data_IF_571647252458
#
_entry.id   IF_571647252458
#
_cell.length_a   1.000
_cell.length_b   1.000
_cell.length_c   1.000
_cell.angle_alpha   90.00
_cell.angle_beta   90.00
_cell.angle_gamma   90.00
#
_symmetry.space_group_name_H-M   'P 1'
#
loop_
_entity.id
_entity.type
_entity.pdbx_description
1 polymer ?
#
# COMPACT_ATOMS: atom_id res chain seq x y z
N UNK A 1 -34.66 1.31 -20.75
CA UNK A 1 -32.74 1.19 -20.65
C UNK A 1 -32.74 2.22 -19.19
N UNK A 2 -32.46 2.01 -17.96
CA UNK A 2 -32.73 2.76 -16.82
C UNK A 2 -31.01 3.02 -16.73
N UNK A 3 -30.69 4.23 -16.37
CA UNK A 3 -29.24 4.97 -16.59
C UNK A 3 -28.18 4.34 -15.09
N UNK A 4 -27.09 3.58 -15.37
CA UNK A 4 -26.70 3.25 -14.39
C UNK A 4 -25.87 4.49 -13.31
N UNK A 5 -26.44 4.87 -12.38
CA UNK A 5 -26.37 5.84 -11.48
C UNK A 5 -24.55 5.65 -11.22
N UNK A 6 -23.72 6.96 -11.22
CA UNK A 6 -22.52 7.02 -10.92
C UNK A 6 -21.93 7.27 -9.37
N UNK A 7 -21.29 5.80 -9.16
CA UNK A 7 -20.61 5.93 -7.78
C UNK A 7 -21.45 6.31 -7.05
N UNK A 8 -22.12 5.03 -6.31
CA UNK A 8 -21.95 4.70 -4.94
C UNK A 8 -20.80 5.30 -4.12
N UNK A 9 -20.31 6.43 -3.10
CA UNK A 9 -19.76 6.50 -2.36
C UNK A 9 -19.30 4.98 -1.97
N UNK A 10 -18.84 4.20 -1.69
CA UNK A 10 -18.86 3.51 -0.85
C UNK A 10 -18.70 4.12 0.67
N UNK A 11 -19.17 4.06 1.42
CA UNK A 11 -19.55 5.02 2.23
C UNK A 11 -19.30 3.89 3.71
N UNK A 12 -17.65 3.70 3.28
CA UNK A 12 -16.99 2.53 5.12
C UNK A 12 -17.52 3.16 6.02
N UNK A 13 -18.32 2.16 6.39
CA UNK A 13 -19.39 2.14 7.78
C UNK A 13 -18.70 1.58 8.72
N UNK A 14 -18.49 2.37 9.88
CA UNK A 14 -17.75 1.99 11.41
C UNK A 14 -18.19 0.34 11.66
N UNK A 15 -18.95 -0.01 11.32
CA UNK A 15 -19.28 -1.61 11.62
C UNK A 15 -18.18 -2.81 10.60
N UNK A 16 -17.68 -2.31 9.92
CA UNK A 16 -16.82 -3.05 8.70
C UNK A 16 -15.44 -3.52 9.55
N UNK A 17 -15.14 -4.54 9.55
CA UNK A 17 -13.73 -4.98 9.43
C UNK A 17 -13.08 -4.71 8.27
N UNK A 18 -11.73 -4.75 8.40
CA UNK A 18 -11.09 -4.48 7.37
C UNK A 18 -9.29 -4.84 7.27
N UNK A 19 -8.92 -5.78 6.70
CA UNK A 19 -7.67 -6.56 6.30
C UNK A 19 -6.90 -6.24 5.83
N UNK A 20 -6.00 -5.37 5.45
CA UNK A 20 -4.84 -4.37 5.21
C UNK A 20 -3.67 -5.49 4.66
N UNK A 21 -3.13 -5.57 3.38
CA UNK A 21 -2.55 -6.50 2.82
C UNK A 21 -1.20 -5.45 2.04
N UNK A 22 -0.03 -5.66 3.45
CA UNK A 22 1.54 -5.53 2.58
C UNK A 22 1.56 -5.46 0.88
N UNK A 23 3.07 -4.90 0.87
CA UNK A 23 2.95 -5.45 -0.95
C UNK A 23 3.48 -7.17 -0.91
N UNK A 24 2.94 -7.48 -2.55
CA UNK A 24 3.00 -9.07 -2.97
C UNK A 24 3.77 -9.09 -3.67
N UNK A 25 4.48 -8.22 -4.52
CA UNK A 25 5.19 -8.81 -5.62
C UNK A 25 5.21 -10.19 -5.96
N UNK A 26 4.42 -10.80 -6.83
CA UNK A 26 3.86 -11.96 -7.72
C UNK A 26 3.80 -13.23 -6.77
N UNK A 27 3.88 -12.78 -5.05
CA UNK A 27 3.48 -13.57 -4.31
C UNK A 27 1.90 -14.09 -4.56
N UNK A 28 1.12 -15.06 -5.43
CA UNK A 28 0.05 -15.54 -5.75
C UNK A 28 -0.67 -16.40 -4.37
N UNK A 29 0.42 -17.14 -3.84
CA UNK A 29 -0.30 -18.15 -2.60
C UNK A 29 0.05 -16.53 -1.43
N UNK A 30 0.34 -15.81 -1.46
CA UNK A 30 0.10 -14.45 -0.27
C UNK A 30 -1.21 -14.12 -0.67
N UNK A 31 -1.93 -14.00 -1.55
CA UNK A 31 -3.15 -13.34 -1.81
C UNK A 31 -4.26 -14.11 -1.48
N UNK A 32 -4.44 -15.81 -2.07
CA UNK A 32 -5.01 -16.63 -1.77
C UNK A 32 -5.08 -17.07 -0.16
N UNK A 33 -4.05 -16.65 0.68
CA UNK A 33 -4.21 -16.74 1.88
C UNK A 33 -4.91 -15.52 2.41
N UNK A 34 -4.20 -14.14 1.85
CA UNK A 34 -5.01 -13.01 2.54
C UNK A 34 -6.69 -12.57 2.34
N UNK A 35 -7.00 -13.47 0.62
CA UNK A 35 -8.50 -13.55 0.65
C UNK A 35 -8.97 -14.38 1.63
N UNK A 36 -8.55 -15.43 1.76
CA UNK A 36 -9.00 -16.83 2.54
C UNK A 36 -9.46 -15.88 3.73
N UNK A 37 -8.65 -15.44 4.87
CA UNK A 37 -8.55 -14.85 5.66
C UNK A 37 -9.64 -13.29 5.87
N UNK A 38 -9.26 -12.81 5.04
CA UNK A 38 -10.70 -11.86 4.92
C UNK A 38 -12.46 -12.11 4.74
N UNK A 39 -12.42 -13.62 3.95
CA UNK A 39 -13.56 -14.29 4.05
C UNK A 39 -13.47 -14.87 5.28
N UNK A 40 -12.64 -15.63 6.09
CA UNK A 40 -13.20 -15.85 7.48
C UNK A 40 -13.29 -15.02 8.49
N UNK A 41 -12.82 -14.21 8.35
CA UNK A 41 -12.70 -12.65 9.40
C UNK A 41 -14.14 -12.02 8.85
N UNK A 42 -14.74 -11.98 7.77
CA UNK A 42 -16.39 -11.44 7.10
C UNK A 42 -15.08 -10.03 7.22
N UNK A 43 -14.19 -9.58 6.47
CA UNK A 43 -13.25 -8.02 6.66
C UNK A 43 -13.36 -8.28 5.42
N UNK A 44 -13.30 -7.10 4.93
CA UNK A 44 -13.15 -6.21 3.35
C UNK A 44 -11.31 -6.35 3.37
N UNK A 45 -11.08 -7.02 2.17
CA UNK A 45 -9.51 -6.90 1.58
C UNK A 45 -9.24 -5.33 1.14
N UNK A 46 -8.26 -5.09 1.42
CA UNK A 46 -7.95 -3.79 1.52
C UNK A 46 -5.74 -3.99 1.10
N UNK A 47 -6.32 -4.36 -0.29
CA UNK A 47 -4.39 -4.45 -0.68
C UNK A 47 -3.73 -3.06 -0.92
N UNK A 48 -2.82 -2.69 -0.29
CA UNK A 48 -1.87 -1.80 -0.61
C UNK A 48 -1.07 -1.24 -1.47
N UNK A 49 -1.29 -1.64 -2.78
CA UNK A 49 -0.47 -1.93 -4.12
C UNK A 49 0.57 -3.00 -4.34
N UNK A 50 1.53 -2.95 -5.47
CA UNK A 50 3.11 -3.35 -5.14
C UNK A 50 2.10 -5.18 -5.44
N UNK A 51 1.63 -5.48 -6.12
CA UNK A 51 1.46 -6.70 -6.69
C UNK A 51 2.08 -7.43 -7.28
N UNK A 52 2.39 -6.70 -8.19
CA UNK A 52 3.45 -7.08 -9.54
C UNK A 52 4.97 -7.08 -9.35
N UNK A 53 5.61 -7.34 -10.23
CA UNK A 53 7.08 -6.77 -9.84
C UNK A 53 7.85 -7.85 -9.28
N UNK A 54 9.38 -7.81 -9.55
CA UNK A 54 10.08 -8.96 -9.20
C UNK A 54 10.16 -10.76 -8.80
N UNK A 55 9.02 -10.90 -10.01
CA UNK A 55 8.81 -12.20 -10.24
C UNK A 55 8.15 -12.42 -11.31
N UNK A 56 7.39 -13.81 -12.28
CA UNK A 56 6.40 -14.25 -12.42
C UNK A 56 5.00 -13.60 -12.09
N UNK A 57 4.38 -13.29 -13.36
CA UNK A 57 3.04 -12.40 -12.97
C UNK A 57 1.83 -13.13 -12.96
N UNK A 58 2.42 -14.00 -13.79
CA UNK A 58 0.90 -14.81 -14.55
C UNK A 58 -0.25 -14.87 -13.76
N UNK A 59 0.10 -16.14 -12.49
CA UNK A 59 -0.67 -16.51 -11.56
C UNK A 59 -0.93 -15.79 -10.48
N UNK A 60 -0.62 -14.50 -10.08
CA UNK A 60 -0.82 -13.58 -9.20
C UNK A 60 -1.91 -12.59 -10.12
N UNK A 61 -1.96 -11.98 -11.41
CA UNK A 61 -2.63 -10.98 -12.34
C UNK A 61 -4.27 -12.21 -12.88
N UNK A 62 -3.98 -13.47 -12.82
CA UNK A 62 -5.43 -13.89 -12.73
C UNK A 62 -5.98 -14.03 -11.59
N UNK A 63 -5.62 -13.81 -10.33
CA UNK A 63 -6.26 -14.02 -9.26
C UNK A 63 -6.67 -12.68 -8.76
N UNK A 64 -5.70 -11.22 -9.32
CA UNK A 64 -6.41 -10.44 -8.62
C UNK A 64 -7.50 -9.85 -9.81
N UNK A 65 -7.75 -10.71 -11.18
CA UNK A 65 -8.75 -10.33 -11.83
C UNK A 65 -10.11 -10.44 -10.94
N UNK A 66 -10.16 -11.76 -10.23
CA UNK A 66 -11.34 -12.15 -9.51
C UNK A 66 -11.23 -11.14 -8.14
N UNK A 67 -10.21 -10.70 -7.58
CA UNK A 67 -10.11 -10.26 -6.27
C UNK A 67 -10.30 -8.80 -6.36
N UNK A 68 -10.25 -7.91 -7.12
CA UNK A 68 -10.02 -6.51 -7.38
C UNK A 68 -11.06 -5.72 -7.70
N UNK A 69 -12.16 -6.08 -8.35
CA UNK A 69 -13.31 -5.81 -8.07
C UNK A 69 -14.11 -5.41 -6.83
N UNK A 70 -14.11 -6.89 -6.47
CA UNK A 70 -15.02 -7.09 -5.03
C UNK A 70 -14.08 -6.04 -3.69
N UNK A 71 -12.95 -5.38 -3.86
CA UNK A 71 -11.66 -5.13 -2.57
C UNK A 71 -11.97 -3.71 -2.48
N UNK A 72 -11.14 -3.45 -0.95
CA UNK A 72 -11.20 -1.69 -1.35
C UNK A 72 -9.32 -1.39 -1.30
N UNK A 73 -9.18 -2.12 -2.63
CA UNK A 73 -7.82 -1.60 -2.78
C UNK A 73 -7.35 -0.59 -3.38
N UNK A 74 -5.85 -0.09 -3.87
CA UNK A 74 -5.53 1.13 -4.28
C UNK A 74 -4.25 0.49 -4.98
N UNK A 75 -3.81 1.02 -5.77
CA UNK A 75 -2.43 1.14 -6.84
C UNK A 75 -1.23 1.09 -6.31
N UNK A 76 -0.26 1.00 -6.32
CA UNK A 76 1.11 1.10 -6.32
C UNK A 76 1.78 1.95 -6.95
N UNK A 77 3.06 1.84 -6.80
CA UNK A 77 4.09 2.50 -7.84
C UNK A 77 4.52 1.71 -9.06
N UNK A 78 4.46 0.14 -8.73
CA UNK A 78 4.37 -0.63 -9.84
C UNK A 78 3.55 -0.88 -10.70
N UNK A 79 2.69 -0.76 -10.38
CA UNK A 79 1.11 -0.98 -11.07
C UNK A 79 1.04 0.18 -11.77
N UNK A 80 1.24 1.63 -11.11
CA UNK A 80 1.80 2.42 -12.21
C UNK A 80 2.31 2.49 -13.51
N UNK A 81 4.10 1.69 -12.63
CA UNK A 81 4.87 1.82 -13.71
C UNK A 81 4.19 0.81 -14.99
N UNK A 82 3.73 -0.78 -14.82
CA UNK A 82 3.27 -1.45 -15.62
C UNK A 82 2.26 -0.93 -16.70
N UNK A 83 1.35 -0.08 -15.93
CA UNK A 83 -0.03 0.17 -16.65
C UNK A 83 0.92 1.65 -17.27
N UNK A 84 1.74 2.49 -16.96
CA UNK A 84 2.47 3.44 -17.95
C UNK A 84 3.08 2.91 -19.19
N UNK A 85 4.15 1.88 -19.31
CA UNK A 85 4.12 1.02 -20.17
C UNK A 85 3.33 0.54 -20.96
N UNK A 86 2.47 -0.59 -20.26
CA UNK A 86 1.22 -1.12 -21.51
C UNK A 86 0.49 -0.38 -22.18
N UNK A 87 0.32 1.16 -21.72
CA UNK A 87 -0.89 1.41 -22.34
C UNK A 87 -0.09 2.90 -22.99
N UNK A 88 0.98 3.58 -22.46
CA UNK A 88 1.43 4.24 -23.37
C UNK A 88 2.65 4.24 -23.64
N UNK A 89 3.43 3.10 -23.76
CA UNK A 89 4.93 2.97 -24.16
C UNK A 89 6.27 3.41 -22.99
N UNK A 90 5.72 3.66 -22.11
CA UNK A 90 6.38 4.03 -21.43
C UNK A 90 7.37 3.24 -21.22
N UNK A 91 8.75 3.87 -19.93
CA UNK A 91 9.84 3.25 -19.84
C UNK A 91 9.47 2.09 -18.60
N UNK A 92 9.88 0.79 -19.31
CA UNK A 92 10.23 -0.03 -18.45
C UNK A 92 11.35 -0.43 -17.98
N UNK A 93 10.93 -0.70 -16.44
CA UNK A 93 12.07 -0.65 -15.53
C UNK A 93 12.00 -2.42 -15.21
N UNK A 94 13.60 -2.45 -14.77
CA UNK A 94 14.14 -3.54 -14.66
C UNK A 94 13.29 -4.41 -13.75
N UNK A 95 12.91 -4.41 -12.41
CA UNK A 95 11.71 -4.59 -11.83
C UNK A 95 10.28 -5.77 -11.97
N UNK A 96 10.21 -4.74 -13.35
CA UNK A 96 9.10 -5.55 -14.16
C UNK A 96 9.71 -6.38 -15.20
N UNK A 97 10.90 -6.94 -15.53
CA UNK A 97 10.90 -7.38 -16.58
C UNK A 97 10.16 -8.82 -16.10
N UNK A 98 10.40 -9.63 -15.53
CA UNK A 98 9.92 -11.06 -15.49
C UNK A 98 8.22 -11.34 -15.41
N UNK A 99 7.90 -10.33 -14.39
CA UNK A 99 6.67 -9.84 -14.81
C UNK A 99 5.66 -9.40 -16.31
N UNK A 100 6.61 -8.54 -16.65
CA UNK A 100 6.17 -8.35 -18.37
C UNK A 100 6.66 -9.79 -19.31
N UNK A 101 7.24 -10.26 -19.15
CA UNK A 101 7.41 -11.65 -19.80
C UNK A 101 6.85 -12.66 -20.12
N UNK A 102 6.43 -12.43 -18.08
CA UNK A 102 5.05 -13.84 -18.51
C UNK A 102 4.09 -13.57 -18.88
N UNK A 103 3.88 -12.35 -18.16
CA UNK A 103 2.16 -11.80 -19.16
C UNK A 103 2.60 -11.83 -20.73
N UNK A 104 3.74 -11.65 -21.26
CA UNK A 104 3.48 -11.62 -22.46
C UNK A 104 3.62 -13.01 -23.45
N UNK A 105 4.54 -13.88 -22.50
CA UNK A 105 4.63 -15.25 -23.20
C UNK A 105 3.48 -16.16 -23.99
N UNK A 106 2.42 -16.01 -23.26
CA UNK A 106 1.35 -16.77 -23.74
C UNK A 106 -0.14 -15.65 -24.86
N UNK A 107 -0.63 -16.29 -25.21
CA UNK A 107 -2.17 -15.84 -25.71
C UNK A 107 -3.22 -15.44 -23.87
N UNK A 108 -3.00 -16.39 -23.06
CA UNK A 108 -3.77 -16.16 -21.62
C UNK A 108 -3.03 -15.28 -20.66
N UNK A 109 -1.46 -14.91 -20.84
CA UNK A 109 -1.24 -14.48 -19.94
C UNK A 109 -1.55 -12.53 -20.77
N UNK A 110 -1.64 -11.98 -22.30
CA UNK A 110 -2.06 -11.30 -22.86
C UNK A 110 -3.36 -10.50 -22.14
N UNK A 111 -4.25 -11.85 -22.26
CA UNK A 111 -5.38 -11.71 -22.04
C UNK A 111 -5.92 -11.14 -20.83
N UNK A 112 -5.46 -11.79 -19.78
CA UNK A 112 -5.08 -11.51 -18.29
C UNK A 112 -4.44 -10.05 -18.21
N UNK A 113 -3.63 -9.51 -18.74
CA UNK A 113 -3.01 -8.15 -18.48
C UNK A 113 -3.71 -7.13 -19.24
N UNK A 114 -4.90 -7.63 -20.25
CA UNK A 114 -5.30 -6.69 -20.60
C UNK A 114 -6.12 -6.12 -19.34
N UNK A 115 -7.23 -7.53 -19.14
CA UNK A 115 -8.34 -7.18 -18.21
C UNK A 115 -7.79 -6.60 -16.64
N UNK A 116 -6.90 -6.67 -16.50
CA UNK A 116 -5.85 -6.59 -15.04
C UNK A 116 -5.71 -4.82 -15.55
N UNK A 117 -5.15 -4.81 -16.97
CA UNK A 117 -5.27 -3.03 -16.84
C UNK A 117 -6.54 -2.67 -17.15
N UNK A 118 -7.52 -2.78 -17.47
CA UNK A 118 -8.90 -2.38 -17.02
C UNK A 118 -9.06 -2.09 -15.47
N UNK A 119 -8.93 -2.91 -15.07
CA UNK A 119 -9.59 -2.78 -13.56
C UNK A 119 -8.55 -1.89 -13.06
N UNK A 120 -7.34 -2.07 -12.90
CA UNK A 120 -6.31 -1.01 -12.45
C UNK A 120 -6.20 0.65 -12.83
N UNK A 121 -6.90 0.50 -13.86
CA UNK A 121 -7.66 2.22 -14.12
C UNK A 121 -8.53 2.77 -13.35
N UNK A 122 -9.60 1.71 -12.97
CA UNK A 122 -10.07 2.02 -12.12
C UNK A 122 -9.83 2.73 -10.10
N UNK A 123 -8.28 1.99 -10.07
CA UNK A 123 -8.27 1.95 -8.61
C UNK A 123 -7.83 3.25 -8.29
N UNK A 124 -8.31 3.43 -6.97
CA UNK A 124 -7.47 5.21 -6.50
C UNK A 124 -6.34 4.85 -6.30
N UNK A 125 -5.92 6.41 -6.04
CA UNK A 125 -4.35 6.41 -5.71
C UNK A 125 -4.19 6.37 -4.05
N UNK A 126 -5.42 6.41 -3.16
CA UNK A 126 -5.73 6.50 -1.69
C UNK A 126 -6.76 5.85 -1.56
N UNK A 127 -6.94 5.66 -0.53
CA UNK A 127 -8.48 5.69 -0.05
C UNK A 127 -8.76 6.46 1.43
N UNK A 128 -9.64 6.79 1.96
CA UNK A 128 -9.69 7.73 3.29
C UNK A 128 -11.52 7.20 4.16
N UNK A 129 -11.20 6.86 5.01
CA UNK A 129 -13.10 7.35 5.70
C UNK A 129 -12.56 7.90 6.78
N UNK A 130 -13.70 8.34 7.68
CA UNK A 130 -13.34 9.67 8.81
C UNK A 130 -12.44 9.17 9.99
N UNK A 131 -11.96 7.84 10.21
CA UNK A 131 -10.90 7.60 11.03
C UNK A 131 -9.67 6.85 10.64
N UNK A 132 -9.72 6.59 9.30
CA UNK A 132 -8.64 6.00 8.54
C UNK A 132 -8.54 6.19 7.07
N UNK A 133 -7.01 6.42 6.80
CA UNK A 133 -6.90 6.65 5.29
C UNK A 133 -5.50 5.15 5.26
N UNK A 134 -5.47 4.98 3.76
CA UNK A 134 -4.21 3.83 3.49
C UNK A 134 -3.74 4.53 1.62
N UNK A 135 -2.68 4.40 1.93
CA UNK A 135 -1.99 4.94 0.80
C UNK A 135 -0.65 3.82 0.46
N UNK A 136 0.23 3.63 -0.94
CA UNK A 136 0.95 2.91 -0.80
C UNK A 136 2.59 3.22 -0.15
N UNK A 137 2.65 4.51 -0.72
CA UNK A 137 3.83 5.08 -0.15
C UNK A 137 3.66 6.17 1.39
N UNK A 138 2.70 7.05 1.36
CA UNK A 138 2.72 7.67 2.25
C UNK A 138 1.23 8.72 2.12
N UNK A 139 0.67 9.14 3.51
CA UNK A 139 -0.18 9.91 3.44
C UNK A 139 -0.08 11.63 4.54
N UNK A 140 -0.94 12.03 4.06
CA UNK A 140 -1.31 13.91 4.69
C UNK A 140 -3.13 13.90 4.39
N UNK A 141 -2.99 14.42 6.09
CA UNK A 141 -4.04 14.72 6.48
C UNK A 141 -5.18 15.24 5.58
N UNK A 142 -4.61 16.12 4.74
CA UNK A 142 -5.40 16.85 3.19
C UNK A 142 -6.29 15.62 2.43
N UNK A 143 -5.19 14.52 2.27
CA UNK A 143 -6.52 12.94 1.76
C UNK A 143 -7.87 12.66 2.61
N UNK A 144 -7.51 12.64 3.27
CA UNK A 144 -8.86 12.42 4.11
C UNK A 144 -10.39 13.14 3.71
N UNK A 145 -9.88 14.59 2.94
CA UNK A 145 -11.00 15.27 2.32
C UNK A 145 -10.71 15.32 0.70
N UNK A 146 -9.72 14.58 0.13
CA UNK A 146 -9.69 14.97 -1.36
C UNK A 146 -10.11 13.18 -1.78
N UNK A 147 -10.97 13.96 -3.04
CA UNK A 147 -11.21 12.39 -3.55
C UNK A 147 -10.01 11.96 -4.59
N UNK A 148 -9.70 11.02 -4.19
CA UNK A 148 -8.60 10.20 -4.21
C UNK A 148 -8.66 9.79 -6.10
N UNK A 149 -7.70 10.39 -7.33
CA UNK A 149 -7.47 10.09 -8.55
C UNK A 149 -7.36 8.82 -8.87
N UNK A 150 -8.40 8.29 -9.71
CA UNK A 150 -8.09 6.90 -10.47
C UNK A 150 -7.11 6.87 -11.13
N UNK A 151 -6.00 5.71 -11.64
CA UNK A 151 -5.10 5.46 -12.18
C UNK A 151 -5.19 6.08 -13.41
N UNK A 152 -6.17 5.67 -14.16
CA UNK A 152 -7.10 6.14 -15.57
C UNK A 152 -6.88 7.85 -16.16
N UNK A 153 -7.48 8.62 -14.66
CA UNK A 153 -7.02 9.53 -14.36
C UNK A 153 -5.76 10.96 -14.79
N UNK A 154 -4.77 9.42 -13.59
CA UNK A 154 -3.64 10.22 -13.64
C UNK A 154 -3.14 9.60 -15.69
N UNK A 155 -2.97 8.60 -15.82
CA UNK A 155 -2.64 8.06 -17.11
C UNK A 155 -3.31 8.97 -18.37
N UNK A 156 -4.26 9.63 -18.59
CA UNK A 156 -4.85 10.28 -19.35
C UNK A 156 -4.30 11.93 -19.58
N UNK A 157 -4.50 12.91 -17.91
CA UNK A 157 -3.89 13.70 -17.99
C UNK A 157 -2.43 14.40 -17.35
N UNK A 158 -1.42 13.07 -16.86
CA UNK A 158 -0.64 13.18 -16.30
C UNK A 158 -0.23 13.93 -14.94
N UNK A 159 -1.22 14.15 -14.24
CA UNK A 159 -1.09 15.04 -13.04
C UNK A 159 -0.53 14.01 -12.12
N UNK A 160 0.17 14.28 -11.43
CA UNK A 160 1.94 13.97 -10.74
C UNK A 160 1.57 15.15 -9.66
N UNK A 161 0.84 15.85 -8.97
CA UNK A 161 1.02 16.60 -7.82
C UNK A 161 1.50 15.98 -6.90
N UNK A 162 2.23 16.53 -5.47
CA UNK A 162 2.12 16.41 -4.48
C UNK A 162 2.02 15.35 -3.51
N UNK A 163 0.76 15.06 -3.77
CA UNK A 163 -0.62 14.13 -2.38
C UNK A 163 -0.19 12.76 -3.29
N UNK A 164 0.20 12.82 -5.32
CA UNK A 164 0.47 11.70 -5.94
C UNK A 164 1.69 11.05 -5.68
N UNK A 165 2.41 12.12 -5.99
CA UNK A 165 4.50 11.45 -5.76
C UNK A 165 4.22 10.70 -3.82
N UNK A 166 3.78 11.63 -3.06
CA UNK A 166 3.72 11.10 -1.56
C UNK A 166 3.21 9.59 -1.59
N UNK A 167 1.41 9.74 -1.92
CA UNK A 167 0.90 8.64 -1.96
C UNK A 167 2.11 7.42 -3.10
N UNK A 168 2.70 7.56 -3.38
CA UNK A 168 3.25 6.60 -4.32
C UNK A 168 4.79 6.38 -4.53
N UNK A 169 5.42 7.21 -3.75
CA UNK A 169 6.81 7.59 -3.82
C UNK A 169 7.52 7.99 -2.49
N UNK A 170 6.98 8.03 -1.33
CA UNK A 170 7.30 7.94 -0.04
C UNK A 170 8.72 8.04 -0.14
N UNK A 171 9.73 8.88 0.48
CA UNK A 171 10.92 8.98 0.34
C UNK A 171 12.02 7.65 0.44
N UNK A 172 11.88 6.55 0.06
CA UNK A 172 13.12 5.63 0.11
C UNK A 172 14.20 6.09 0.96
N UNK A 173 14.91 5.19 1.85
CA UNK A 173 16.44 5.23 2.22
C UNK A 173 16.73 3.73 1.64
N UNK A 174 17.94 3.31 1.55
CA UNK A 174 18.33 2.32 1.25
C UNK A 174 19.33 1.86 2.68
N UNK A 175 17.97 1.23 3.71
CA UNK A 175 18.54 0.51 5.11
C UNK A 175 19.43 -0.64 4.80
N UNK A 176 20.12 -0.95 5.59
CA UNK A 176 20.57 -2.47 5.69
C UNK A 176 19.88 -3.27 6.71
N UNK A 177 20.13 -4.19 6.38
CA UNK A 177 19.00 -5.38 6.82
C UNK A 177 18.60 -5.75 8.30
N UNK A 178 19.86 -4.73 9.52
CA UNK A 178 20.13 -4.75 10.63
C UNK A 178 19.78 -3.53 11.29
N UNK A 179 19.16 -2.45 11.21
CA UNK A 179 18.67 -1.70 11.24
C UNK A 179 17.02 -1.23 10.94
N UNK A 180 16.35 -0.31 12.12
CA UNK A 180 14.82 -0.22 11.78
C UNK A 180 15.09 1.19 10.98
N UNK A 181 14.09 1.19 9.73
CA UNK A 181 13.90 2.10 9.11
C UNK A 181 13.56 3.82 9.63
N UNK A 182 14.46 5.03 9.47
CA UNK A 182 14.03 6.25 10.09
C UNK A 182 12.91 6.10 9.42
N UNK A 183 11.99 6.87 10.79
CA UNK A 183 10.27 7.38 10.60
C UNK A 183 10.31 8.36 9.55
N UNK A 184 9.67 8.23 8.13
CA UNK A 184 9.11 9.51 7.31
C UNK A 184 8.12 10.52 8.16
N UNK A 185 8.86 11.57 7.76
CA UNK A 185 8.97 12.98 8.81
C UNK A 185 7.15 13.46 8.59
N UNK A 186 6.30 12.83 7.41
CA UNK A 186 4.80 12.84 7.24
C UNK A 186 4.19 12.06 8.50
N UNK A 187 4.70 10.91 8.84
CA UNK A 187 4.26 10.70 10.65
C UNK A 187 3.98 11.08 11.29
N UNK A 188 4.95 12.33 11.84
CA UNK A 188 4.91 13.03 13.23
C UNK A 188 3.78 14.30 12.77
N UNK A 189 3.69 14.82 11.44
CA UNK A 189 2.62 15.92 11.24
C UNK A 189 1.25 14.79 11.34
N UNK A 190 0.79 13.72 11.21
CA UNK A 190 -0.89 13.51 11.63
C UNK A 190 -1.73 13.71 12.45
N UNK A 191 -2.88 14.01 11.39
CA UNK A 191 -3.82 14.19 13.00
C UNK A 191 -5.03 13.53 13.27
N UNK A 192 -5.31 12.29 11.81
CA UNK A 192 -5.79 11.25 12.01
C UNK A 192 -5.95 9.64 12.95
N UNK A 193 -6.64 8.72 12.77
CA UNK A 193 -6.56 7.76 13.86
C UNK A 193 -5.52 7.14 13.52
N UNK A 194 -5.89 6.20 12.38
CA UNK A 194 -5.12 5.40 11.62
C UNK A 194 -4.16 6.00 10.29
N UNK A 195 -3.79 5.44 10.19
CA UNK A 195 -2.62 5.62 8.60
C UNK A 195 -2.00 3.89 8.61
N UNK A 196 -2.47 3.26 6.93
CA UNK A 196 -1.92 2.15 6.63
C UNK A 196 -1.44 2.57 5.31
N UNK A 197 -0.05 2.17 5.05
CA UNK A 197 0.96 2.32 4.00
C UNK A 197 1.86 0.78 3.65
N UNK A 198 1.98 0.19 2.68
CA UNK A 198 2.90 -0.52 2.01
C UNK A 198 4.03 0.24 2.11
N UNK A 199 5.12 -0.79 0.29
CA UNK A 199 6.17 0.63 -0.07
C UNK A 199 7.54 0.25 0.77
N UNK A 200 7.48 0.74 2.23
CA UNK A 200 8.29 1.08 3.21
C UNK A 200 8.68 -0.37 4.17
N UNK A 201 9.21 -0.97 3.82
CA UNK A 201 9.98 -2.06 4.38
C UNK A 201 10.34 -1.65 6.16
N UNK A 202 10.00 -1.70 7.09
CA UNK A 202 10.89 -0.91 8.42
C UNK A 202 11.24 -2.48 9.23
N UNK A 203 10.44 -3.60 8.66
CA UNK A 203 10.94 -4.69 9.18
C UNK A 203 10.47 -6.21 8.64
N UNK A 204 11.20 -7.22 8.21
CA UNK A 204 10.64 -8.31 7.57
C UNK A 204 9.91 -9.72 8.10
N UNK A 205 10.22 -9.64 9.29
CA UNK A 205 9.49 -10.40 10.47
C UNK A 205 8.11 -10.60 11.18
N UNK A 206 7.80 -8.84 11.23
CA UNK A 206 6.38 -8.16 11.87
C UNK A 206 6.16 -6.73 11.12
N UNK A 207 5.04 -6.64 10.85
CA UNK A 207 4.33 -5.35 10.50
C UNK A 207 4.57 -4.12 11.80
N UNK A 208 4.98 -3.11 11.34
CA UNK A 208 6.02 -2.07 12.31
C UNK A 208 4.21 -1.09 12.63
N UNK A 209 4.27 -0.53 13.74
CA UNK A 209 3.33 0.23 13.88
C UNK A 209 4.15 1.52 14.82
N UNK A 210 3.84 3.16 14.65
CA UNK A 210 4.61 4.12 14.93
C UNK A 210 3.30 4.55 15.22
N UNK A 211 3.55 5.23 16.68
CA UNK A 211 2.53 6.00 17.55
C UNK A 211 2.97 7.41 17.27
N UNK A 212 2.06 8.49 16.86
CA UNK A 212 2.84 9.69 17.00
C UNK A 212 2.19 10.89 18.33
N UNK A 213 3.04 11.91 18.49
CA UNK A 213 2.17 12.74 19.20
C UNK A 213 0.89 13.07 19.40
N UNK A 214 0.56 12.86 18.13
CA UNK A 214 -1.08 13.01 18.26
C UNK A 214 -2.21 12.11 18.45
N UNK A 215 -1.46 10.83 18.76
CA UNK A 215 -1.83 9.89 19.24
C UNK A 215 -2.94 9.12 17.49
N UNK A 216 -1.97 9.47 16.01
CA UNK A 216 -2.06 8.62 15.28
C UNK A 216 -1.26 7.16 15.82
N UNK A 217 -1.89 6.35 14.79
CA UNK A 217 -1.06 5.33 14.47
C UNK A 217 -0.65 4.88 13.12
N UNK A 218 0.60 4.74 12.64
CA UNK A 218 1.12 4.35 11.43
C UNK A 218 1.52 3.41 11.19
N UNK A 219 0.84 2.17 10.68
CA UNK A 219 1.30 0.83 10.14
C UNK A 219 2.06 0.85 8.91
N UNK A 220 2.84 0.18 9.24
CA UNK A 220 3.75 -0.06 7.86
C UNK A 220 3.58 -1.67 7.79
N UNK A 221 2.46 -1.99 6.47
CA UNK A 221 2.51 -3.50 6.71
C UNK A 221 3.17 -4.26 5.70
N UNK A 222 4.10 -3.45 4.69
CA UNK A 222 5.02 -4.12 3.73
C UNK A 222 6.37 -4.38 4.94
N UNK A 223 6.07 -6.12 4.61
CA UNK A 223 7.20 -7.48 5.48
C UNK A 223 7.95 -7.29 4.16
N UNK A 224 8.30 -7.13 3.15
CA UNK A 224 8.87 -7.83 2.07
C UNK A 224 8.57 -8.77 1.08
N UNK A 225 7.13 -9.16 0.93
CA UNK A 225 6.66 -9.84 0.45
C UNK A 225 6.99 -10.33 -1.71
N UNK A 226 7.18 -11.44 -1.44
CA UNK A 226 7.87 -11.64 -2.67
C UNK A 226 9.42 -11.66 -3.00
N UNK A 227 9.99 -10.54 -2.30
CA UNK A 227 11.44 -10.11 -1.85
C UNK A 227 12.03 -10.76 -0.81
N UNK A 228 11.74 -11.99 -1.14
CA UNK A 228 12.30 -12.67 0.53
C UNK A 228 12.14 -12.46 1.67
N UNK A 229 11.26 -11.66 1.98
CA UNK A 229 10.23 -11.40 3.16
C UNK A 229 8.68 -12.10 2.35
N UNK A 230 7.70 -11.97 3.80
CA UNK A 230 6.42 -12.58 3.54
C UNK A 230 5.21 -11.06 3.77
N UNK A 231 4.31 -11.42 2.98
CA UNK A 231 3.37 -10.54 3.24
C UNK A 231 2.80 -10.27 4.47
N UNK A 232 3.24 -8.79 4.47
CA UNK A 232 2.34 -8.02 5.94
C UNK A 232 0.59 -8.19 5.91
N UNK A 233 0.09 -8.68 7.10
CA UNK A 233 -1.06 -8.67 7.00
C UNK A 233 -1.80 -7.14 8.41
N UNK A 234 -2.56 -6.16 8.40
CA UNK A 234 -3.39 -5.89 9.40
C UNK A 234 -4.71 -6.02 9.52
N UNK A 235 -5.25 -6.76 10.37
CA UNK A 235 -7.00 -6.94 10.83
C UNK A 235 -7.16 -6.18 11.76
N UNK A 236 -7.88 -5.02 11.19
CA UNK A 236 -8.60 -3.88 11.81
C UNK A 236 -9.70 -3.93 11.89
N UNK A 237 -10.72 -4.36 13.30
CA UNK A 237 -11.52 -4.67 13.85
C UNK A 237 -12.22 -3.35 14.82
N UNK A 238 -13.62 -2.56 14.40
CA UNK A 238 -14.31 -1.61 15.43
C UNK A 238 -14.35 -2.64 16.80
N UNK A 239 -14.42 -2.22 17.85
CA UNK A 239 -14.57 -2.38 19.03
C UNK A 239 -15.99 -1.83 19.40
N UNK A 240 -16.38 -2.16 20.83
CA UNK A 240 -17.88 -1.22 20.87
C UNK A 240 -17.77 -0.47 21.62
N UNK A 241 -17.15 0.07 21.49
CA UNK A 241 -16.76 1.82 21.64
C UNK A 241 -16.62 2.83 20.28
N UNK A 242 -16.21 1.88 18.97
CA UNK A 242 -16.81 2.43 17.44
C UNK A 242 -14.59 2.77 17.59
N UNK A 243 -13.90 2.03 18.04
CA UNK A 243 -12.33 2.44 18.01
C UNK A 243 -12.04 1.18 17.48
N UNK A 244 -10.47 1.30 16.87
CA UNK A 244 -10.37 0.35 15.86
C UNK A 244 -9.14 -0.76 16.75
N UNK A 245 -8.89 -1.86 16.75
CA UNK A 245 -7.94 -2.93 17.54
C UNK A 245 -7.42 -3.27 15.55
N UNK A 246 -6.18 -3.30 16.29
CA UNK A 246 -5.05 -4.07 15.11
C UNK A 246 -4.29 -5.50 15.70
N UNK A 247 -4.36 -6.55 14.76
CA UNK A 247 -4.04 -7.51 14.81
C UNK A 247 -3.17 -7.70 13.80
N UNK A 248 -1.55 -7.97 13.68
CA UNK A 248 -0.76 -8.30 12.85
C UNK A 248 -0.54 -9.70 12.66
N UNK A 249 -0.15 -10.41 11.37
CA UNK A 249 -0.03 -11.48 11.12
C UNK A 249 1.08 -11.21 9.88
N UNK A 250 1.24 -12.34 8.89
CA UNK A 250 2.27 -12.84 8.03
C UNK A 250 1.44 -13.91 7.49
N UNK A 251 1.85 -14.02 6.31
CA UNK A 251 1.61 -15.03 5.54
C UNK A 251 2.37 -16.32 5.68
N UNK A 252 1.83 -17.50 5.78
CA UNK A 252 2.85 -18.61 6.54
C UNK A 252 2.26 -20.28 5.93
N UNK A 253 3.44 -21.18 5.84
CA UNK A 253 3.02 -22.81 4.98
C UNK A 253 1.98 -23.23 5.44
N UNK A 254 1.08 -22.75 6.64
CA UNK A 254 0.16 -23.09 6.99
C UNK A 254 -1.07 -22.14 7.25
N UNK A 255 -0.84 -21.03 6.95
CA UNK A 255 -1.99 -19.61 7.24
C UNK A 255 -1.39 -18.88 7.63
N UNK A 256 -2.15 -17.93 8.53
CA UNK A 256 -1.35 -16.60 9.21
C UNK A 256 -1.17 -17.14 10.45
N UNK A 257 0.55 -16.56 11.00
CA UNK A 257 0.93 -16.72 12.20
C UNK A 257 0.11 -14.84 12.85
N UNK A 258 -0.40 -14.87 13.63
CA UNK A 258 -1.30 -13.93 14.34
C UNK A 258 -0.05 -13.72 15.63
N UNK A 259 0.35 -12.52 15.66
CA UNK A 259 0.69 -11.60 16.45
C UNK A 259 0.27 -10.25 16.74
N UNK A 260 0.31 -10.44 18.33
CA UNK A 260 0.23 -8.80 18.84
C UNK A 260 1.04 -8.34 18.33
N UNK A 261 0.82 -6.84 17.86
CA UNK A 261 1.67 -5.52 17.22
C UNK A 261 2.28 -5.26 18.65
N UNK A 262 3.42 -5.25 17.97
CA UNK A 262 4.75 -3.94 19.10
C UNK A 262 4.27 -2.83 18.33
N UNK A 263 3.69 -1.89 19.07
CA UNK A 263 4.04 -0.42 19.03
C UNK A 263 5.40 0.49 19.33
N UNK A 264 5.74 1.08 18.31
CA UNK A 264 6.52 2.00 18.34
C UNK A 264 6.15 3.16 18.89
N UNK A 265 6.69 4.20 19.56
CA UNK A 265 6.34 5.97 20.54
C UNK A 265 7.50 6.61 19.30
N UNK A 266 6.91 7.43 18.79
CA UNK A 266 7.60 8.73 18.55
C UNK A 266 7.88 9.94 19.74
N UNK A 267 8.61 10.03 20.56
CA UNK A 267 8.99 10.37 20.71
C UNK A 267 9.48 12.18 21.09
N UNK A 268 9.29 13.34 21.47
CA UNK A 268 9.23 14.28 20.98
C UNK A 268 10.71 14.54 20.80
N UNK A 269 12.07 13.98 21.30
CA UNK A 269 13.11 14.56 21.12
C UNK A 269 13.85 13.52 20.26
N UNK A 270 13.29 12.93 18.87
CA UNK A 270 13.48 12.33 17.92
C UNK A 270 13.40 13.22 16.71
N UNK A 271 12.47 14.50 16.81
CA UNK A 271 12.16 15.07 15.93
C UNK A 271 13.40 16.33 15.65
N UNK A 272 14.54 15.91 17.01
CA UNK A 272 16.07 16.97 16.36
C UNK A 272 17.14 16.75 15.64
N UNK A 273 17.13 15.42 15.05
CA UNK A 273 18.37 15.44 14.39
C UNK A 273 18.58 15.35 12.82
N UNK A 274 17.07 16.45 12.52
CA UNK A 274 17.93 16.82 10.76
C UNK A 274 17.52 18.92 11.12
N UNK A 275 18.13 19.43 11.71
CA UNK A 275 18.85 20.29 11.46
C UNK A 275 20.21 20.85 12.35
N UNK A 276 21.23 20.43 11.36
CA UNK A 276 22.44 21.10 11.31
C UNK A 276 23.89 20.91 10.39
N UNK A 277 23.52 20.74 8.88
CA UNK A 277 24.39 21.09 7.91
C UNK A 277 24.23 22.24 6.60
N UNK A 278 23.78 23.46 7.37
CA UNK A 278 24.73 24.77 6.77
C UNK A 278 24.63 25.89 7.37
N UNK A 279 25.76 25.96 7.13
CA UNK A 279 26.48 27.27 7.72
C UNK A 279 27.51 27.16 8.75
N UNK A 280 28.81 26.99 8.39
CA UNK A 280 29.89 27.80 8.80
C UNK A 280 31.03 27.61 8.06
N UNK A 281 31.80 27.77 7.12
CA UNK A 281 32.95 28.32 6.89
C UNK A 281 33.65 29.26 5.73
N UNK A 282 33.32 31.23 6.33
CA UNK A 282 34.00 31.49 5.66
C UNK A 282 35.01 32.15 6.86
N UNK A 283 35.82 32.04 5.43
CA UNK A 283 37.25 32.55 5.52
C UNK A 283 38.47 32.60 6.54
N UNK A 284 39.35 32.57 6.36
CA UNK A 284 40.96 32.93 6.95
C UNK A 284 41.84 31.82 7.50
N UNK A 285 42.62 30.82 7.00
CA UNK A 285 43.92 31.87 6.48
C UNK A 285 44.53 31.38 5.61
#
# INVERSE_FOLDING_TARGET
MTAIEPHEHCRLTHANKYLFVGDLHCDAMALEQAANIALVHKAKLCLLGDYTSYGPALDIVLALNDILPGSLSIFGNHEYYLARHALLGGRKFSCMNESWDSLNATSQGRHALLRYLEILQTLPAWRSNKQMIWAHGGVDDIMMDEDAPPLGRILKTGHRDRLFNLAMHSRTQNIKSSQTAPTPEWVSKLTIGHAFVGHYIRHRDHVSLVQNQHGCITHFVDCGGGKGGQAGLVLMQPDLAGCYTAHTARTGNEGADWTRPEIEFLRPENDKKMTAHATDNLVKT
#
